data_IF_866414637647
#
_entry.id   IF_866414637647
#
_cell.length_a   1.000
_cell.length_b   1.000
_cell.length_c   1.000
_cell.angle_alpha   90.00
_cell.angle_beta   90.00
_cell.angle_gamma   90.00
#
_symmetry.space_group_name_H-M   'P 1'
#
loop_
_entity.id
_entity.type
_entity.pdbx_description
1 polymer ?
#
# COMPACT_ATOMS: atom_id res chain seq x y z
N UNK A 1 7.34 -8.30 12.06
CA UNK A 1 6.63 -7.22 11.42
C UNK A 1 6.14 -6.25 11.89
N UNK A 2 6.30 -4.85 11.01
CA UNK A 2 5.51 -3.63 11.57
C UNK A 2 4.28 -3.28 11.13
N UNK A 3 3.60 -2.77 12.30
CA UNK A 3 2.18 -2.17 10.93
C UNK A 3 2.77 -0.69 11.00
N UNK A 4 2.57 0.04 10.22
CA UNK A 4 2.95 1.87 10.02
C UNK A 4 1.66 2.27 9.68
N UNK A 5 1.06 3.03 9.98
CA UNK A 5 0.17 4.27 9.39
C UNK A 5 1.29 5.62 8.77
N UNK A 6 1.22 5.73 7.31
CA UNK A 6 1.86 6.34 6.95
C UNK A 6 1.03 7.31 5.94
N UNK A 7 1.38 8.90 6.52
CA UNK A 7 0.08 10.08 5.69
C UNK A 7 0.92 10.50 5.05
N UNK A 8 0.49 10.97 3.38
CA UNK A 8 0.92 12.16 2.54
C UNK A 8 0.22 13.36 2.87
N UNK A 9 -0.07 14.12 3.26
CA UNK A 9 0.05 15.65 2.92
C UNK A 9 0.00 15.87 2.19
N UNK A 10 -1.26 16.62 1.06
CA UNK A 10 -0.74 16.99 -0.46
C UNK A 10 -0.32 18.28 -0.25
N UNK A 11 -1.13 18.89 1.21
CA UNK A 11 -0.58 20.41 1.28
C UNK A 11 1.14 20.80 1.53
N UNK A 12 1.26 19.76 1.86
CA UNK A 12 3.48 19.46 2.27
C UNK A 12 4.10 19.25 0.83
N UNK A 13 3.32 19.07 -0.31
CA UNK A 13 4.28 18.57 -1.38
C UNK A 13 4.67 20.30 -1.39
N UNK A 14 5.92 19.99 -2.39
CA UNK A 14 6.23 21.08 -3.56
C UNK A 14 5.32 21.08 -4.55
N UNK A 15 5.54 22.05 -5.72
CA UNK A 15 5.05 22.10 -6.71
C UNK A 15 5.45 21.26 -8.04
N UNK A 16 6.75 20.64 -7.91
CA UNK A 16 7.00 19.63 -8.52
C UNK A 16 6.59 18.65 -8.15
N UNK A 17 6.00 17.57 -6.71
CA UNK A 17 6.01 16.87 -6.39
C UNK A 17 4.27 16.39 -6.55
N UNK A 18 3.59 17.57 -6.33
CA UNK A 18 2.56 17.61 -7.08
C UNK A 18 2.34 17.65 -8.51
N UNK A 19 2.85 18.17 -8.95
CA UNK A 19 3.00 17.73 -10.47
C UNK A 19 2.89 16.24 -10.63
N UNK A 20 3.87 15.66 -10.49
CA UNK A 20 4.81 14.39 -10.83
C UNK A 20 3.44 13.69 -9.73
N UNK A 21 2.57 13.61 -8.68
CA UNK A 21 1.47 12.82 -8.53
C UNK A 21 0.58 12.76 -9.38
N UNK A 22 0.47 13.75 -9.91
CA UNK A 22 -0.83 14.01 -10.61
C UNK A 22 -1.01 13.57 -11.88
N UNK A 23 0.65 13.68 -12.78
CA UNK A 23 1.10 12.80 -13.80
C UNK A 23 0.81 11.35 -13.40
N UNK A 24 1.58 10.90 -12.35
CA UNK A 24 2.00 9.53 -12.49
C UNK A 24 0.97 8.56 -11.64
N UNK A 25 -0.12 8.99 -10.77
CA UNK A 25 -0.69 8.57 -9.73
C UNK A 25 -0.16 7.91 -8.80
N UNK A 26 -0.97 6.55 -8.73
CA UNK A 26 -1.06 5.40 -7.85
C UNK A 26 0.83 4.64 -8.27
N UNK A 27 1.41 4.85 -9.39
CA UNK A 27 2.76 4.90 -9.27
C UNK A 27 3.90 5.18 -8.95
N UNK A 28 3.73 6.57 -8.67
CA UNK A 28 4.92 7.30 -7.62
C UNK A 28 4.59 7.01 -5.83
N UNK A 29 3.03 7.28 -5.77
CA UNK A 29 2.47 6.79 -4.46
C UNK A 29 3.95 5.39 -3.91
N UNK A 30 3.49 4.47 -5.14
CA UNK A 30 4.19 3.45 -4.82
C UNK A 30 5.92 3.14 -4.56
N UNK A 31 6.42 4.18 -5.35
CA UNK A 31 8.13 4.27 -5.41
C UNK A 31 8.55 5.34 -4.35
N UNK A 32 7.60 6.16 -4.11
CA UNK A 32 7.65 7.16 -2.56
C UNK A 32 7.63 5.87 -1.38
N UNK A 33 6.46 5.41 -1.09
CA UNK A 33 6.46 3.92 -0.27
C UNK A 33 7.47 3.28 -0.65
N UNK A 34 8.78 2.75 -1.76
CA UNK A 34 9.67 1.69 -1.47
C UNK A 34 10.50 2.54 -1.27
N UNK A 35 10.94 3.84 -1.40
CA UNK A 35 12.17 4.62 -0.57
C UNK A 35 12.20 4.89 0.85
N UNK A 36 10.83 4.25 1.22
CA UNK A 36 11.31 4.13 3.02
C UNK A 36 11.90 2.73 3.18
N UNK A 37 12.38 1.70 2.58
CA UNK A 37 12.95 0.81 2.84
C UNK A 37 13.83 0.46 1.96
N UNK A 38 15.64 1.34 2.01
CA UNK A 38 16.52 1.33 1.65
C UNK A 38 17.19 0.30 1.95
N UNK A 39 17.20 -0.93 2.28
CA UNK A 39 17.81 -2.12 2.94
C UNK A 39 17.34 -3.00 1.75
N UNK A 40 16.22 -3.15 1.30
CA UNK A 40 15.50 -3.81 0.63
C UNK A 40 15.87 -4.37 -0.82
N UNK A 41 16.59 -5.75 -1.19
CA UNK A 41 16.84 -6.02 -2.56
C UNK A 41 15.15 -6.24 -3.44
N UNK A 42 14.47 -6.45 -2.45
CA UNK A 42 13.54 -7.23 -2.98
C UNK A 42 12.33 -6.32 -2.38
N UNK A 43 10.93 -6.54 -2.71
CA UNK A 43 10.17 -5.25 -1.82
C UNK A 43 9.78 -6.62 -0.63
N UNK A 44 9.55 -5.87 0.59
CA UNK A 44 9.22 -6.71 1.72
C UNK A 44 8.35 -5.95 2.30
N UNK A 45 7.33 -5.29 1.67
CA UNK A 45 6.04 -4.44 2.56
C UNK A 45 4.44 -4.83 1.37
N UNK A 46 3.67 -4.58 2.11
CA UNK A 46 2.23 -4.68 1.71
C UNK A 46 1.82 -3.37 1.89
N UNK A 47 0.77 -2.70 1.50
CA UNK A 47 -0.21 -1.72 1.81
C UNK A 47 -1.46 -1.52 0.95
N UNK A 48 -2.48 -0.93 2.15
CA UNK A 48 -3.85 -0.44 1.24
C UNK A 48 -3.11 1.14 1.66
N UNK A 49 -4.26 1.97 0.62
CA UNK A 49 -4.40 3.17 0.65
C UNK A 49 -5.80 3.38 1.03
N UNK A 50 -6.01 4.60 1.45
CA UNK A 50 -7.22 5.04 2.18
C UNK A 50 -6.99 6.46 1.26
N UNK A 51 -8.33 7.34 0.86
CA UNK A 51 -7.87 9.01 0.67
C UNK A 51 -8.90 9.66 1.24
N UNK A 52 -8.63 10.60 1.88
CA UNK A 52 -8.55 11.70 3.14
C UNK A 52 -8.68 13.08 2.04
N UNK A 53 -9.50 13.50 2.63
CA UNK A 53 -9.62 15.68 1.90
C UNK A 53 -8.31 16.04 2.19
N UNK A 54 -7.63 16.23 0.86
CA UNK A 54 -6.39 16.78 1.19
C UNK A 54 -5.01 15.65 1.12
N UNK A 55 -5.10 14.32 2.01
CA UNK A 55 -4.89 13.50 2.14
C UNK A 55 -4.46 12.38 1.65
N UNK A 56 -3.40 11.31 1.64
CA UNK A 56 -3.61 9.94 1.42
C UNK A 56 -2.85 9.09 2.34
N UNK A 57 -3.46 8.18 3.09
CA UNK A 57 -2.98 7.32 4.01
C UNK A 57 -3.10 5.95 3.75
N UNK A 58 -1.76 5.27 4.54
CA UNK A 58 -0.95 4.18 3.93
C UNK A 58 -1.22 3.50 5.15
N UNK A 59 -1.71 1.85 5.22
CA UNK A 59 -1.76 1.25 6.37
C UNK A 59 -0.59 0.06 5.30
N UNK A 60 0.59 0.46 6.19
CA UNK A 60 2.08 -0.59 5.21
C UNK A 60 2.36 -1.47 6.67
N UNK A 61 2.35 -2.90 6.31
CA UNK A 61 3.07 -3.93 6.39
C UNK A 61 3.91 -4.20 6.34
N UNK A 62 5.38 -4.40 6.82
CA UNK A 62 6.17 -4.37 6.81
C UNK A 62 7.20 -5.26 7.42
N UNK A 63 8.15 -5.90 6.98
CA UNK A 63 9.32 -6.80 8.13
C UNK A 63 10.02 -6.03 9.11
N UNK A 64 10.31 -4.55 8.16
CA UNK A 64 11.76 -3.62 9.19
C UNK A 64 10.94 -2.72 9.48
N UNK A 65 11.06 -1.73 9.78
CA UNK A 65 9.99 -0.65 10.53
C UNK A 65 11.08 0.88 9.00
N UNK A 66 9.53 1.36 8.69
CA UNK A 66 9.60 2.26 7.57
C UNK A 66 10.53 3.46 7.95
N UNK A 67 11.72 3.73 7.16
CA UNK A 67 12.70 5.21 7.28
C UNK A 67 11.75 6.58 7.59
N UNK A 68 12.81 7.46 8.64
CA UNK A 68 12.12 8.72 8.22
C UNK A 68 12.05 9.54 7.23
N UNK A 69 11.31 10.34 7.13
CA UNK A 69 10.49 11.01 5.65
C UNK A 69 10.23 12.44 6.09
N UNK A 70 10.97 13.29 4.71
CA UNK A 70 10.06 14.33 4.64
C UNK A 70 9.05 14.68 3.97
N UNK A 71 8.42 13.64 3.37
CA UNK A 71 7.24 13.78 2.99
C UNK A 71 5.91 13.50 3.86
N UNK A 72 6.02 12.37 3.83
CA UNK A 72 5.13 11.57 5.13
C UNK A 72 5.33 11.80 6.89
N UNK A 73 4.56 11.47 7.07
CA UNK A 73 4.07 11.46 8.93
C UNK A 73 3.63 10.16 8.71
N UNK A 74 5.04 9.48 9.39
CA UNK A 74 5.08 7.87 9.71
C UNK A 74 4.54 7.46 11.29
N UNK A 75 3.97 6.62 11.68
CA UNK A 75 3.91 5.95 12.94
C UNK A 75 3.50 4.61 13.08
N UNK A 76 4.61 3.74 13.33
CA UNK A 76 5.03 2.79 13.59
C UNK A 76 4.58 2.01 14.78
N UNK A 77 3.98 0.67 14.93
CA UNK A 77 3.88 -0.23 15.83
C UNK A 77 4.24 -1.55 15.34
N UNK A 78 5.05 -2.02 16.31
CA UNK A 78 4.91 -3.88 16.46
C UNK A 78 4.32 -4.46 15.51
N UNK A 79 3.99 -5.41 14.64
CA UNK A 79 2.48 -6.23 14.49
C UNK A 79 2.66 -7.76 14.88
N UNK A 80 2.56 -8.58 16.21
CA UNK A 80 2.22 -9.72 16.23
C UNK A 80 0.91 -10.10 16.79
N UNK A 81 0.14 -10.10 16.05
CA UNK A 81 -1.75 -10.70 16.19
C UNK A 81 -1.05 -12.10 16.99
N UNK A 82 -1.94 -12.22 17.93
CA UNK A 82 -2.32 -13.32 18.76
C UNK A 82 -3.42 -13.94 18.23
N UNK A 83 -3.70 -15.28 17.33
CA UNK A 83 -4.80 -15.85 16.44
C UNK A 83 -5.24 -17.09 17.43
N UNK A 84 -6.45 -17.10 16.96
CA UNK A 84 -6.61 -18.55 18.22
C UNK A 84 -7.61 -19.23 17.00
N UNK A 85 -7.79 -20.75 16.60
CA UNK A 85 -8.95 -21.60 16.21
C UNK A 85 -10.14 -21.07 16.33
N UNK A 86 -11.16 -20.91 15.51
CA UNK A 86 -12.61 -20.67 15.77
C UNK A 86 -12.56 -19.22 16.02
N UNK A 87 -11.84 -18.33 15.79
CA UNK A 87 -11.47 -16.73 16.42
C UNK A 87 -12.57 -16.24 14.94
N UNK A 88 -13.12 -15.25 15.43
CA UNK A 88 -13.75 -14.47 14.16
C UNK A 88 -13.38 -13.19 13.98
N UNK A 89 -12.80 -12.81 13.08
CA UNK A 89 -12.35 -11.39 13.02
C UNK A 89 -12.66 -10.42 11.89
N UNK A 90 -13.16 -9.51 12.06
CA UNK A 90 -13.06 -8.61 10.93
C UNK A 90 -12.09 -8.08 9.78
N UNK A 91 -12.38 -7.80 8.46
CA UNK A 91 -11.49 -8.12 7.57
C UNK A 91 -11.88 -6.72 6.37
N UNK A 92 -10.48 -6.26 6.03
CA UNK A 92 -10.85 -5.28 4.82
C UNK A 92 -9.76 -5.52 4.25
N UNK A 93 -9.93 -6.01 2.49
CA UNK A 93 -9.21 -6.38 1.64
C UNK A 93 -9.41 -5.79 0.15
N UNK A 94 -8.29 -4.52 -0.33
CA UNK A 94 -8.24 -4.51 -1.49
C UNK A 94 -7.27 -5.71 -2.11
N UNK A 95 -7.80 -6.66 -3.41
CA UNK A 95 -7.30 -8.06 -4.39
C UNK A 95 -7.54 -7.51 -5.83
N UNK A 96 -7.14 -7.82 -6.78
CA UNK A 96 -6.99 -8.34 -7.61
C UNK A 96 -7.72 -9.54 -7.74
N UNK A 97 -8.94 -9.91 -8.28
CA UNK A 97 -9.85 -11.29 -8.31
C UNK A 97 -9.00 -11.88 -9.61
N UNK A 98 -8.11 -13.13 -9.61
CA UNK A 98 -7.66 -13.33 -11.05
C UNK A 98 -7.88 -14.74 -11.46
N UNK A 99 -8.36 -15.26 -12.57
CA UNK A 99 -8.20 -16.83 -13.01
C UNK A 99 -6.67 -17.06 -13.74
N UNK A 100 -6.45 -18.46 -13.90
CA UNK A 100 -5.54 -18.90 -14.70
C UNK A 100 -6.09 -19.70 -15.69
N UNK A 101 -5.99 -19.17 -17.22
CA UNK A 101 -6.20 -19.61 -18.36
C UNK A 101 -5.34 -20.00 -19.02
N UNK A 102 -4.59 -21.74 -19.31
CA UNK A 102 -3.46 -21.74 -20.32
C UNK A 102 -2.51 -20.96 -19.74
N UNK A 103 -2.13 -21.05 -18.61
CA UNK A 103 -0.85 -20.44 -17.91
C UNK A 103 -1.04 -18.51 -17.76
N UNK A 104 -1.87 -18.09 -18.48
CA UNK A 104 -1.76 -16.82 -18.83
C UNK A 104 -2.77 -16.06 -17.51
N UNK A 105 -2.71 -14.99 -16.76
CA UNK A 105 -3.96 -14.65 -15.89
C UNK A 105 -4.69 -13.83 -16.30
N UNK A 106 -6.00 -13.89 -16.15
CA UNK A 106 -7.30 -13.15 -16.55
C UNK A 106 -7.54 -12.60 -15.21
N UNK A 107 -8.39 -11.78 -15.50
CA UNK A 107 -9.14 -10.45 -14.47
C UNK A 107 -10.24 -11.22 -14.81
N UNK A 108 -10.90 -11.73 -13.02
CA UNK A 108 -12.04 -12.77 -13.12
C UNK A 108 -13.50 -11.61 -13.67
N UNK A 109 -13.43 -10.56 -13.25
CA UNK A 109 -14.46 -9.86 -13.88
C UNK A 109 -14.93 -9.68 -15.42
N UNK A 110 -13.56 -9.51 -15.83
CA UNK A 110 -13.53 -9.24 -17.52
C UNK A 110 -13.86 -10.44 -18.01
N UNK A 111 -13.00 -11.46 -17.86
CA UNK A 111 -13.84 -13.04 -18.61
C UNK A 111 -15.11 -13.68 -17.70
N UNK A 112 -16.11 -13.58 -16.63
CA UNK A 112 -17.36 -13.12 -16.55
C UNK A 112 -18.14 -12.71 -17.17
N UNK A 113 -17.57 -11.34 -17.93
CA UNK A 113 -18.79 -10.44 -18.89
C UNK A 113 -18.75 -11.49 -20.14
N UNK A 114 -17.45 -12.32 -20.63
CA UNK A 114 -17.65 -12.90 -21.98
C UNK A 114 -18.53 -14.21 -22.06
N UNK A 115 -18.68 -14.35 -21.07
CA UNK A 115 -20.05 -15.93 -20.58
C UNK A 115 -21.52 -14.85 -21.25
#
# INVERSE_FOLDING_TARGET
>A
MYLSRITLHTSELSPAQLLHLVERGEYVMHQWLWDLFPGGKERQFLYRREELQGAFRFFVLSQEQPAASTIFDVQTRPFAPMLSAGQTLRFNLRANPTICKNGKRHDLLMEAKRQ
#
